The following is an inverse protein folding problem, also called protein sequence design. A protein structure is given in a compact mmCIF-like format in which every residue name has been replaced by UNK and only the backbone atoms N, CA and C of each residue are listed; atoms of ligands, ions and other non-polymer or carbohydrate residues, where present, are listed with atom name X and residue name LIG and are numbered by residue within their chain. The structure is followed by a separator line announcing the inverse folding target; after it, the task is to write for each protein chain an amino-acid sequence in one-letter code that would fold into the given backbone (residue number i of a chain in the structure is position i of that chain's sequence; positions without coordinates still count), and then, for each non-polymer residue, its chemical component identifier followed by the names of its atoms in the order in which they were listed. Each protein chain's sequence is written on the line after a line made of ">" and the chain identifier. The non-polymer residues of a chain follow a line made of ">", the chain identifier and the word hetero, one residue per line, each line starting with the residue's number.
data_IF_739641607865
#
_entry.id   IF_739641607865
#
_cell.length_a   1.000
_cell.length_b   1.000
_cell.length_c   1.000
_cell.angle_alpha   90.00
_cell.angle_beta   90.00
_cell.angle_gamma   90.00
#
_symmetry.space_group_name_H-M   'P 1'
#
loop_
_entity.id
_entity.type
_entity.pdbx_description
1 polymer ?
#
# COMPACT_ATOMS: atom_id res chain seq x y z
N UNK A 1 52.04 33.18 57.10
CA UNK A 1 52.81 33.65 58.82
C UNK A 1 54.05 34.57 58.19
N UNK A 2 54.97 34.12 57.67
CA UNK A 2 55.99 35.28 57.49
C UNK A 2 55.94 36.75 56.76
N UNK A 3 54.80 37.26 56.70
CA UNK A 3 54.43 38.11 56.46
C UNK A 3 54.41 38.94 57.95
N UNK A 4 54.04 38.84 58.68
CA UNK A 4 53.94 39.01 60.12
C UNK A 4 55.13 39.32 60.58
N UNK A 5 55.89 38.16 60.08
CA UNK A 5 57.60 37.80 60.80
C UNK A 5 58.22 39.55 61.39
N UNK A 6 58.35 40.14 60.23
CA UNK A 6 59.44 41.23 60.13
C UNK A 6 58.51 42.46 61.64
N UNK A 7 57.23 42.26 61.79
CA UNK A 7 56.86 43.51 62.70
C UNK A 7 57.10 42.62 64.12
N UNK A 8 57.06 41.57 64.21
CA UNK A 8 57.01 41.12 65.33
C UNK A 8 58.41 41.12 66.18
N UNK A 9 59.89 40.72 65.11
CA UNK A 9 61.06 41.14 65.38
C UNK A 9 61.28 42.70 65.89
N UNK A 10 60.25 43.79 65.03
CA UNK A 10 60.27 44.95 65.18
C UNK A 10 60.12 45.68 66.17
N UNK A 11 58.58 44.88 66.77
CA UNK A 11 58.43 45.49 68.23
C UNK A 11 58.91 44.46 69.27
N UNK A 12 59.96 43.59 69.24
CA UNK A 12 60.87 43.01 70.16
C UNK A 12 61.74 43.38 70.39
N UNK A 13 62.59 44.23 69.12
CA UNK A 13 63.52 45.01 69.31
C UNK A 13 63.66 46.22 70.07
N UNK A 14 62.17 46.84 69.68
CA UNK A 14 61.57 48.18 70.16
C UNK A 14 61.58 47.98 71.76
N UNK A 15 60.92 46.56 72.03
CA UNK A 15 60.66 46.81 73.44
C UNK A 15 62.03 46.37 74.09
N UNK A 16 62.56 45.97 73.84
CA UNK A 16 63.99 45.26 74.17
C UNK A 16 65.34 46.87 74.61
N UNK A 17 64.64 47.61 73.36
CA UNK A 17 65.83 48.89 73.61
C UNK A 17 64.67 50.05 74.85
N UNK A 18 63.42 49.53 74.76
CA UNK A 18 62.58 50.01 76.11
C UNK A 18 63.01 50.07 77.34
N UNK A 19 62.92 48.83 77.88
CA UNK A 19 63.21 48.25 78.80
C UNK A 19 64.94 48.20 79.26
N UNK A 20 66.15 48.09 78.30
CA UNK A 20 67.67 48.60 78.31
C UNK A 20 67.94 50.21 79.00
N UNK A 21 66.65 51.22 77.73
CA UNK A 21 66.74 52.39 78.51
C UNK A 21 66.26 52.60 80.59
N UNK A 22 65.49 51.58 80.32
CA UNK A 22 64.29 51.59 81.99
C UNK A 22 65.38 51.43 82.92
N UNK A 23 66.38 50.49 82.87
CA UNK A 23 67.20 49.52 84.01
C UNK A 23 68.25 50.48 83.69
N UNK A 24 68.88 51.09 82.48
CA UNK A 24 70.59 51.37 82.49
C UNK A 24 70.62 53.05 83.11
N UNK A 25 69.27 53.95 82.81
CA UNK A 25 69.20 55.27 82.78
C UNK A 25 68.37 55.65 84.25
N UNK A 26 68.80 56.71 84.49
CA UNK A 26 68.48 57.08 86.40
C UNK A 26 66.32 57.49 86.13
N UNK A 27 66.08 56.66 87.28
CA UNK A 27 64.90 56.71 87.39
C UNK A 27 64.22 58.34 87.84
N UNK A 28 64.39 59.16 86.79
CA UNK A 28 63.35 59.88 86.94
C UNK A 28 62.12 60.18 86.48
N UNK A 29 60.99 60.25 87.33
CA UNK A 29 59.75 60.47 87.09
C UNK A 29 59.31 60.51 85.31
N UNK A 30 59.97 61.24 85.19
CA UNK A 30 59.79 62.54 83.98
C UNK A 30 60.22 61.46 82.77
N UNK A 31 61.70 60.86 82.85
CA UNK A 31 61.66 59.79 81.58
C UNK A 31 60.59 58.45 81.77
N UNK A 32 60.55 58.16 83.03
CA UNK A 32 59.33 56.98 82.84
C UNK A 32 58.16 57.33 82.18
N UNK A 33 57.64 58.54 82.00
CA UNK A 33 56.08 58.85 81.55
C UNK A 33 56.13 58.87 80.03
N UNK A 34 57.43 59.71 79.40
CA UNK A 34 58.03 60.06 78.18
C UNK A 34 57.98 58.04 77.60
N UNK A 35 58.55 57.15 77.96
CA UNK A 35 58.98 56.09 77.74
C UNK A 35 56.76 55.31 77.96
N UNK A 36 56.48 55.54 78.55
CA UNK A 36 54.65 55.18 78.41
C UNK A 36 54.68 55.51 77.43
N UNK A 37 54.04 57.01 77.12
CA UNK A 37 53.64 57.58 76.05
C UNK A 37 54.25 57.47 74.12
N UNK A 38 55.64 57.18 74.31
CA UNK A 38 56.38 56.42 73.58
C UNK A 38 55.81 54.62 73.20
N UNK A 39 55.38 54.11 74.18
CA UNK A 39 55.17 52.60 73.83
C UNK A 39 53.54 52.47 73.51
N UNK A 40 52.63 53.95 74.06
CA UNK A 40 51.37 53.90 73.68
C UNK A 40 51.33 53.95 71.85
N UNK A 41 52.08 55.05 71.62
CA UNK A 41 51.98 55.20 70.07
C UNK A 41 52.60 54.44 69.73
N UNK A 42 53.86 53.41 69.67
CA UNK A 42 54.14 52.25 69.07
C UNK A 42 53.45 51.16 69.07
N UNK A 43 52.33 50.70 70.04
CA UNK A 43 51.49 50.04 70.08
C UNK A 43 50.48 50.23 69.29
N UNK A 44 49.97 51.47 69.12
CA UNK A 44 49.07 52.07 68.03
C UNK A 44 49.33 52.07 67.16
N UNK A 45 50.43 52.26 66.52
CA UNK A 45 51.20 51.83 65.02
C UNK A 45 50.99 50.57 65.17
N UNK A 46 51.83 49.72 65.60
CA UNK A 46 51.50 48.33 65.60
C UNK A 46 49.97 47.83 65.09
N UNK A 47 48.97 48.06 66.02
CA UNK A 47 47.92 47.78 65.77
C UNK A 47 47.20 48.34 64.49
N UNK A 48 47.52 49.32 64.16
CA UNK A 48 47.51 49.53 62.71
C UNK A 48 47.65 48.63 61.48
N UNK A 49 49.15 48.75 61.92
CA UNK A 49 50.29 48.27 60.95
C UNK A 49 49.57 46.91 60.97
N UNK A 50 49.48 46.02 61.99
CA UNK A 50 49.06 44.58 62.32
C UNK A 50 47.31 43.92 61.31
N UNK A 51 46.53 45.13 61.24
CA UNK A 51 45.35 45.25 60.87
C UNK A 51 45.06 45.57 59.41
N UNK A 52 46.09 46.64 58.99
CA UNK A 52 46.47 46.38 57.75
C UNK A 52 46.68 44.84 56.49
N UNK A 53 47.69 44.93 57.13
CA UNK A 53 48.30 43.13 56.62
C UNK A 53 46.96 41.88 56.48
N UNK A 54 46.27 42.27 57.83
CA UNK A 54 45.45 41.26 58.24
C UNK A 54 44.56 41.30 56.85
N UNK A 55 44.08 42.37 56.79
CA UNK A 55 43.01 42.94 55.37
C UNK A 55 43.65 42.89 54.22
N UNK A 56 44.95 42.80 54.05
CA UNK A 56 45.28 42.33 52.59
C UNK A 56 45.36 41.26 52.47
N UNK A 57 45.47 40.55 53.32
CA UNK A 57 45.37 38.91 53.25
C UNK A 57 43.88 38.52 52.85
N UNK A 58 43.26 39.02 53.26
CA UNK A 58 41.93 38.83 53.57
C UNK A 58 41.06 39.24 52.09
N UNK A 59 41.65 40.36 51.22
CA UNK A 59 40.68 40.98 50.15
C UNK A 59 41.85 39.83 48.80
N UNK A 60 43.20 39.23 49.16
CA UNK A 60 43.69 38.19 48.48
C UNK A 60 43.49 37.18 48.61
N UNK A 61 42.89 36.88 49.75
CA UNK A 61 42.11 35.62 49.83
C UNK A 61 40.97 34.69 49.34
N UNK A 62 39.78 36.59 49.39
CA UNK A 62 38.53 36.61 48.85
C UNK A 62 38.98 36.79 46.69
N UNK A 63 40.05 37.27 46.54
CA UNK A 63 40.02 37.54 45.42
C UNK A 63 40.61 36.28 44.49
N UNK A 64 41.71 35.36 45.17
CA UNK A 64 41.52 33.64 44.68
C UNK A 64 40.51 32.94 44.52
N UNK A 65 39.60 33.56 45.51
CA UNK A 65 38.35 32.60 45.72
C UNK A 65 37.47 32.90 45.14
N UNK A 66 37.30 34.16 44.28
CA UNK A 66 36.32 34.96 43.35
C UNK A 66 36.79 34.58 41.88
N UNK A 67 38.11 33.91 41.62
CA UNK A 67 39.17 33.96 40.66
C UNK A 67 38.46 32.09 40.32
N UNK A 68 39.11 31.30 41.15
CA UNK A 68 38.40 29.94 41.33
C UNK A 68 36.92 29.79 41.50
N UNK A 69 36.14 30.24 41.72
CA UNK A 69 34.57 30.13 41.52
C UNK A 69 34.21 30.49 39.51
N UNK A 70 34.61 31.55 38.93
CA UNK A 70 35.25 31.87 37.78
C UNK A 70 35.53 30.75 37.00
N UNK A 71 36.72 30.31 37.02
CA UNK A 71 37.24 29.21 36.43
C UNK A 71 36.12 27.78 36.53
N UNK A 72 36.09 27.63 37.85
CA UNK A 72 35.29 26.83 38.36
C UNK A 72 33.81 26.85 37.67
N UNK A 73 33.32 27.97 37.09
CA UNK A 73 31.96 28.04 36.18
C UNK A 73 32.80 27.83 34.95
N UNK A 74 33.52 28.19 34.38
CA UNK A 74 34.02 28.36 32.66
C UNK A 74 34.08 26.89 32.52
N UNK A 75 34.43 26.20 32.92
CA UNK A 75 35.02 24.40 33.27
C UNK A 75 33.67 23.70 32.98
N UNK A 76 32.57 24.43 34.26
CA UNK A 76 31.25 23.90 33.89
C UNK A 76 30.33 24.17 32.64
N UNK A 77 30.50 25.34 32.13
CA UNK A 77 30.17 26.28 30.84
C UNK A 77 30.96 25.12 29.92
N UNK A 78 32.25 24.92 29.65
CA UNK A 78 32.68 24.08 28.65
C UNK A 78 31.99 22.39 28.60
N UNK A 79 31.99 22.15 29.53
CA UNK A 79 31.73 20.68 29.77
C UNK A 79 29.97 20.26 29.28
N UNK A 80 29.45 21.35 29.64
CA UNK A 80 27.81 21.85 28.98
C UNK A 80 27.54 21.90 27.63
N UNK A 81 28.81 22.90 26.87
CA UNK A 81 28.68 23.06 25.63
C UNK A 81 29.25 21.63 25.51
N UNK A 82 30.11 20.73 25.56
CA UNK A 82 30.74 19.69 24.84
C UNK A 82 29.35 18.33 24.63
N UNK A 83 29.28 18.33 25.89
CA UNK A 83 27.64 17.20 26.35
C UNK A 83 26.66 18.06 25.42
N UNK A 84 26.49 19.20 25.30
CA UNK A 84 25.50 19.86 23.86
C UNK A 84 25.76 19.32 22.66
N UNK A 85 26.92 19.80 22.24
CA UNK A 85 27.26 18.98 21.28
C UNK A 85 27.08 18.10 20.84
N UNK A 86 27.58 17.00 21.80
CA UNK A 86 27.51 15.09 21.70
C UNK A 86 25.98 15.06 21.29
N UNK A 87 24.68 15.40 22.16
CA UNK A 87 23.49 15.51 22.05
C UNK A 87 23.13 15.84 20.89
N UNK A 88 23.26 16.79 20.33
CA UNK A 88 23.00 17.53 18.80
C UNK A 88 23.40 16.53 17.98
N UNK A 89 24.67 16.09 18.01
CA UNK A 89 24.99 15.11 16.85
C UNK A 89 24.48 13.71 16.83
N UNK A 90 23.94 13.14 18.19
CA UNK A 90 23.50 11.88 18.16
C UNK A 90 21.66 12.38 17.57
N UNK A 91 21.61 12.92 17.71
CA UNK A 91 20.25 13.75 17.58
C UNK A 91 19.54 13.71 16.15
N UNK A 92 21.07 14.54 15.37
CA UNK A 92 20.86 14.29 14.27
C UNK A 92 21.20 12.91 13.35
N UNK A 93 22.20 12.44 14.02
CA UNK A 93 22.41 10.87 13.37
C UNK A 93 21.23 10.09 13.77
N UNK A 94 20.36 10.07 14.58
CA UNK A 94 19.30 9.64 14.56
C UNK A 94 17.84 9.86 14.04
N UNK A 95 17.81 11.15 13.89
CA UNK A 95 17.11 11.40 12.89
C UNK A 95 17.13 11.38 11.50
N UNK A 96 18.50 11.09 10.90
CA UNK A 96 18.84 10.71 9.63
C UNK A 96 18.19 9.05 9.81
N UNK A 97 19.12 8.36 10.60
CA UNK A 97 18.36 7.16 10.82
C UNK A 97 16.88 6.97 10.53
N UNK A 98 16.01 7.91 11.17
CA UNK A 98 14.58 7.98 11.19
C UNK A 98 14.01 8.21 9.84
N UNK A 99 14.85 8.99 9.19
CA UNK A 99 14.60 9.37 7.59
C UNK A 99 14.35 8.32 6.48
N UNK A 100 16.37 7.40 6.81
CA UNK A 100 16.24 6.32 6.11
C UNK A 100 15.09 4.79 6.57
N UNK A 101 14.90 4.94 7.55
CA UNK A 101 14.06 4.31 8.17
C UNK A 101 12.55 3.94 7.30
N UNK A 102 12.22 5.72 7.64
CA UNK A 102 10.89 6.05 6.64
C UNK A 102 11.01 5.88 5.35
N UNK A 103 12.34 5.56 4.53
CA UNK A 103 12.04 5.72 2.81
C UNK A 103 11.89 4.28 2.78
N UNK A 104 12.46 3.23 3.31
CA UNK A 104 12.37 1.90 3.12
C UNK A 104 11.22 1.55 3.49
N UNK A 105 10.26 1.85 4.75
CA UNK A 105 8.82 1.34 4.78
C UNK A 105 7.85 1.98 3.70
N UNK A 106 8.37 2.70 2.97
CA UNK A 106 7.72 3.65 2.08
C UNK A 106 7.90 2.78 0.62
N UNK A 107 9.23 2.80 0.22
CA UNK A 107 9.69 1.60 -0.88
C UNK A 107 9.09 0.59 -0.90
N UNK A 108 9.23 -0.34 0.49
CA UNK A 108 8.76 -1.57 0.91
C UNK A 108 7.16 -1.46 0.59
N UNK A 109 6.55 -0.30 1.14
CA UNK A 109 5.02 -0.24 0.74
C UNK A 109 4.52 -0.38 -1.07
N UNK A 110 5.45 0.33 -1.08
CA UNK A 110 5.25 0.69 -2.85
C UNK A 110 5.66 -0.67 -3.75
N UNK A 111 6.43 -1.61 -3.18
CA UNK A 111 6.60 -2.69 -3.80
C UNK A 111 5.68 -3.78 -3.38
N UNK A 112 5.21 -3.32 -2.14
CA UNK A 112 3.92 -4.64 -2.22
C UNK A 112 2.54 -3.88 -2.50
N UNK A 113 2.48 -2.62 -3.11
CA UNK A 113 1.19 -2.41 -3.54
C UNK A 113 1.28 -2.91 -5.39
N UNK A 114 2.27 -2.72 -5.57
CA UNK A 114 3.17 -2.61 -6.89
C UNK A 114 2.94 -4.82 -7.01
N UNK A 115 3.33 -5.41 -6.29
CA UNK A 115 3.27 -6.77 -6.52
C UNK A 115 1.79 -7.47 -5.87
N UNK A 116 0.95 -6.44 -5.22
CA UNK A 116 -0.39 -6.74 -5.16
C UNK A 116 -1.77 -6.50 -6.12
N UNK A 117 -1.19 -5.55 -6.96
CA UNK A 117 -1.77 -4.78 -8.54
C UNK A 117 -1.39 -5.94 -8.85
N UNK A 118 0.04 -6.27 -9.20
CA UNK A 118 0.01 -7.32 -10.56
C UNK A 118 -0.76 -8.83 -10.41
N UNK A 119 -0.58 -9.32 -8.73
CA UNK A 119 -1.23 -10.36 -8.31
C UNK A 119 -2.72 -10.33 -8.56
N UNK A 120 -3.03 -9.09 -8.44
CA UNK A 120 -4.54 -9.11 -8.96
C UNK A 120 -4.74 -8.97 -10.07
N UNK A 121 -4.01 -8.07 -11.40
CA UNK A 121 -4.32 -8.28 -12.65
C UNK A 121 -4.37 -9.84 -13.04
N UNK A 122 -3.35 -10.56 -12.23
CA UNK A 122 -3.23 -12.01 -12.72
C UNK A 122 -4.33 -13.02 -12.52
N UNK A 123 -4.75 -12.91 -11.47
CA UNK A 123 -6.14 -13.59 -10.71
C UNK A 123 -7.33 -12.55 -11.23
N UNK A 124 -7.19 -11.53 -11.81
CA UNK A 124 -8.68 -11.03 -13.08
C UNK A 124 -8.27 -11.32 -14.35
N UNK A 125 -7.03 -12.04 -14.94
CA UNK A 125 -6.67 -12.64 -16.24
C UNK A 125 -7.70 -14.31 -16.23
N UNK A 126 -7.06 -14.29 -15.12
CA UNK A 126 -7.29 -16.44 -14.86
C UNK A 126 -8.92 -16.22 -14.46
N UNK A 127 -9.48 -14.93 -13.39
CA UNK A 127 -11.21 -15.06 -13.69
C UNK A 127 -11.53 -14.64 -14.92
N UNK A 128 -11.25 -13.89 -15.27
CA UNK A 128 -12.15 -13.57 -17.06
C UNK A 128 -11.58 -14.86 -17.79
N UNK A 129 -10.73 -15.34 -18.03
CA UNK A 129 -10.40 -16.38 -18.66
C UNK A 129 -11.47 -17.59 -18.72
N UNK A 130 -11.65 -17.93 -16.98
CA UNK A 130 -12.72 -18.63 -16.36
C UNK A 130 -14.48 -18.56 -16.94
N UNK A 131 -14.61 -16.93 -16.51
CA UNK A 131 -16.12 -16.08 -16.79
C UNK A 131 -16.01 -16.06 -18.40
N UNK A 132 -15.10 -16.18 -19.24
CA UNK A 132 -15.18 -16.00 -20.44
C UNK A 132 -15.31 -17.62 -21.53
N UNK A 133 -14.93 -18.30 -20.67
CA UNK A 133 -15.11 -19.96 -20.67
C UNK A 133 -16.72 -20.09 -20.81
N UNK A 134 -16.95 -19.54 -19.34
CA UNK A 134 -18.57 -20.21 -18.71
C UNK A 134 -19.10 -19.53 -19.70
N UNK A 135 -18.84 -18.29 -20.36
CA UNK A 135 -20.01 -17.61 -20.99
C UNK A 135 -19.60 -18.04 -22.61
N UNK A 136 -18.48 -18.13 -22.84
CA UNK A 136 -19.09 -19.16 -24.32
C UNK A 136 -19.57 -20.54 -24.34
N UNK A 137 -19.56 -20.94 -23.32
CA UNK A 137 -20.25 -22.27 -23.23
C UNK A 137 -21.68 -21.99 -22.84
N UNK A 138 -22.16 -21.15 -22.75
CA UNK A 138 -23.35 -20.94 -22.67
C UNK A 138 -23.81 -20.37 -23.79
N UNK A 139 -23.36 -19.50 -24.08
CA UNK A 139 -23.56 -19.15 -25.44
C UNK A 139 -23.58 -20.32 -26.94
N UNK A 140 -22.72 -21.17 -26.87
CA UNK A 140 -22.82 -21.91 -27.34
C UNK A 140 -23.39 -23.30 -27.26
N UNK A 141 -23.72 -23.40 -26.22
CA UNK A 141 -24.95 -24.42 -25.77
C UNK A 141 -26.51 -23.99 -25.97
N UNK A 142 -26.31 -22.59 -26.04
CA UNK A 142 -27.81 -21.95 -26.93
C UNK A 142 -28.08 -22.08 -28.21
N UNK A 143 -26.59 -21.59 -28.82
CA UNK A 143 -26.91 -22.37 -30.13
C UNK A 143 -26.62 -23.36 -30.37
N UNK A 144 -26.07 -24.52 -29.96
CA UNK A 144 -26.10 -25.64 -30.21
C UNK A 144 -27.96 -26.40 -29.88
N UNK A 145 -28.41 -26.18 -29.55
CA UNK A 145 -29.31 -26.09 -28.87
C UNK A 145 -30.93 -25.81 -29.65
N UNK A 146 -30.32 -24.47 -30.32
CA UNK A 146 -31.06 -23.88 -31.24
C UNK A 146 -31.02 -24.80 -33.16
N UNK A 147 -29.52 -24.98 -32.96
CA UNK A 147 -29.45 -25.59 -34.46
C UNK A 147 -29.93 -26.93 -34.59
N UNK A 148 -29.50 -27.59 -32.95
CA UNK A 148 -30.54 -29.03 -32.97
C UNK A 148 -31.63 -28.62 -32.86
N UNK A 149 -32.58 -28.21 -32.64
CA UNK A 149 -34.22 -27.66 -32.90
C UNK A 149 -34.33 -27.70 -34.15
N UNK A 150 -33.43 -26.84 -35.28
CA UNK A 150 -33.33 -26.57 -36.69
C UNK A 150 -33.18 -27.54 -37.26
N UNK A 151 -32.28 -28.36 -36.89
CA UNK A 151 -31.96 -29.88 -37.39
C UNK A 151 -33.39 -30.50 -37.24
N UNK A 152 -33.85 -30.81 -36.34
CA UNK A 152 -35.27 -31.52 -36.63
C UNK A 152 -36.32 -31.00 -37.20
N UNK A 153 -36.72 -29.73 -37.31
CA UNK A 153 -37.37 -29.20 -37.83
C UNK A 153 -37.11 -29.26 -39.39
N UNK A 154 -36.24 -29.44 -39.86
CA UNK A 154 -35.48 -29.48 -41.48
C UNK A 154 -35.58 -31.61 -42.00
N UNK A 155 -34.92 -31.73 -40.55
CA UNK A 155 -35.48 -33.59 -40.86
C UNK A 155 -37.08 -34.00 -41.06
N UNK A 156 -37.61 -33.24 -40.13
CA UNK A 156 -39.33 -33.46 -40.27
C UNK A 156 -39.84 -33.00 -41.34
N UNK A 157 -39.41 -32.04 -42.01
CA UNK A 157 -39.88 -31.01 -43.46
C UNK A 157 -39.23 -32.15 -44.68
N UNK A 158 -38.12 -32.53 -44.36
CA UNK A 158 -38.15 -33.51 -45.51
C UNK A 158 -38.78 -34.67 -45.58
N UNK A 159 -39.08 -35.52 -44.54
CA UNK A 159 -39.89 -36.62 -44.33
C UNK A 159 -41.82 -35.74 -44.95
N UNK A 160 -41.68 -35.08 -44.41
CA UNK A 160 -43.36 -34.25 -44.88
C UNK A 160 -43.58 -34.11 -46.53
N UNK A 161 -42.27 -33.46 -47.11
CA UNK A 161 -42.18 -33.29 -48.89
C UNK A 161 -41.89 -34.96 -49.19
N UNK A 162 -40.81 -35.65 -48.50
CA UNK A 162 -41.22 -37.59 -49.24
C UNK A 162 -42.22 -37.97 -49.13
N UNK A 163 -43.34 -37.83 -48.14
CA UNK A 163 -44.23 -38.54 -47.97
C UNK A 163 -44.67 -38.01 -49.28
N UNK A 164 -45.32 -36.27 -49.21
CA UNK A 164 -45.96 -35.68 -50.07
C UNK A 164 -45.82 -35.95 -51.87
N UNK A 165 -44.25 -36.03 -52.01
CA UNK A 165 -44.33 -36.99 -52.84
C UNK A 165 -44.61 -38.08 -53.80
N UNK A 166 -44.12 -39.08 -52.57
CA UNK A 166 -44.91 -40.37 -52.59
C UNK A 166 -46.44 -40.62 -52.74
N UNK A 167 -47.12 -39.24 -51.97
CA UNK A 167 -48.79 -39.40 -52.14
C UNK A 167 -48.99 -39.01 -53.64
N UNK A 168 -48.09 -38.11 -54.39
CA UNK A 168 -48.65 -37.24 -55.36
C UNK A 168 -48.10 -38.15 -56.83
N UNK A 169 -47.14 -38.44 -57.08
CA UNK A 169 -46.74 -40.01 -57.59
C UNK A 169 -47.44 -40.73 -57.98
N UNK A 170 -48.08 -41.61 -56.68
CA UNK A 170 -48.62 -42.73 -56.27
C UNK A 170 -50.20 -42.17 -56.89
N UNK A 171 -50.96 -41.13 -56.87
CA UNK A 171 -52.15 -41.20 -57.31
C UNK A 171 -52.23 -40.31 -58.48
N UNK A 172 -51.07 -39.96 -58.95
CA UNK A 172 -50.73 -39.82 -60.51
C UNK A 172 -50.95 -41.12 -61.46
N UNK A 173 -49.46 -42.00 -60.79
CA UNK A 173 -49.75 -43.44 -61.77
C UNK A 173 -50.93 -44.52 -61.57
N UNK A 174 -52.18 -44.08 -60.22
CA UNK A 174 -52.93 -45.18 -60.17
C UNK A 174 -54.21 -44.56 -60.90
N UNK A 175 -54.52 -43.15 -61.14
CA UNK A 175 -54.97 -42.49 -61.90
C UNK A 175 -54.81 -43.37 -63.86
N UNK A 176 -53.88 -43.26 -64.20
CA UNK A 176 -53.62 -43.92 -65.45
C UNK A 176 -53.36 -45.68 -65.43
N UNK A 177 -53.66 -46.52 -64.49
CA UNK A 177 -54.21 -47.95 -64.37
C UNK A 177 -55.11 -47.81 -64.26
N UNK A 178 -56.18 -47.29 -63.29
CA UNK A 178 -57.90 -47.32 -63.98
C UNK A 178 -58.15 -46.77 -64.85
N UNK A 179 -57.61 -45.61 -65.66
CA UNK A 179 -58.21 -45.64 -66.78
C UNK A 179 -57.66 -46.50 -68.01
N UNK A 180 -56.67 -47.03 -67.95
CA UNK A 180 -56.51 -48.23 -68.70
C UNK A 180 -57.52 -49.42 -68.66
N UNK A 181 -57.95 -49.90 -67.53
CA UNK A 181 -58.95 -51.06 -66.89
C UNK A 181 -60.14 -50.61 -68.00
N UNK A 182 -60.59 -49.19 -67.75
CA UNK A 182 -61.98 -48.50 -68.11
C UNK A 182 -62.13 -48.60 -69.44
N UNK A 183 -60.95 -48.49 -70.40
CA UNK A 183 -60.65 -48.21 -71.86
C UNK A 183 -61.07 -49.85 -72.33
N UNK A 184 -60.81 -50.94 -71.32
CA UNK A 184 -60.58 -52.26 -71.65
C UNK A 184 -61.94 -52.63 -71.23
N UNK A 185 -62.63 -52.32 -70.39
CA UNK A 185 -64.27 -52.30 -70.64
C UNK A 185 -65.20 -52.13 -71.06
N UNK A 186 -64.76 -50.40 -71.39
CA UNK A 186 -65.61 -50.19 -72.51
C UNK A 186 -65.74 -50.35 -73.92
N UNK A 187 -64.64 -51.14 -74.40
CA UNK A 187 -64.37 -51.55 -75.66
C UNK A 187 -64.52 -52.94 -75.62
N UNK A 188 -64.76 -53.77 -74.61
CA UNK A 188 -65.49 -54.90 -74.55
C UNK A 188 -67.46 -54.60 -74.33
N UNK A 189 -67.66 -53.60 -73.70
CA UNK A 189 -68.84 -52.97 -73.66
C UNK A 189 -69.55 -52.83 -75.32
N UNK A 190 -68.44 -52.07 -76.14
CA UNK A 190 -69.14 -51.82 -77.24
C UNK A 190 -68.76 -53.08 -78.26
N UNK A 191 -67.47 -53.90 -77.92
CA UNK A 191 -67.83 -55.18 -78.79
C UNK A 191 -69.42 -55.75 -78.59
N UNK A 192 -69.84 -56.19 -77.57
CA UNK A 192 -71.01 -56.73 -77.18
C UNK A 192 -71.97 -56.39 -77.79
N UNK A 193 -72.23 -54.80 -77.61
CA UNK A 193 -73.52 -53.86 -78.45
C UNK A 193 -72.89 -53.95 -79.72
N UNK A 194 -71.78 -54.44 -80.38
CA UNK A 194 -72.08 -54.63 -82.00
C UNK A 194 -72.42 -55.61 -82.56
N UNK A 195 -71.89 -57.17 -81.49
CA UNK A 195 -72.45 -58.26 -81.84
C UNK A 195 -73.95 -58.58 -81.66
N UNK A 196 -74.11 -57.52 -80.94
CA UNK A 196 -76.33 -57.41 -80.72
C UNK A 196 -76.74 -56.88 -82.08
N UNK A 197 -75.98 -55.71 -82.13
CA UNK A 197 -76.48 -55.11 -83.84
C UNK A 197 -76.58 -56.21 -85.11
N UNK A 198 -75.46 -56.63 -85.36
CA UNK A 198 -75.21 -57.83 -85.80
C UNK A 198 -76.17 -58.54 -86.16
N UNK A 199 -76.55 -59.52 -84.92
CA UNK A 199 -77.52 -60.37 -84.95
C UNK A 199 -78.83 -59.46 -85.21
N UNK A 200 -79.28 -58.83 -84.99
CA UNK A 200 -81.08 -57.97 -85.48
C UNK A 200 -80.61 -57.50 -87.03
N UNK A 201 -79.45 -57.20 -87.64
CA UNK A 201 -79.23 -57.26 -88.95
C UNK A 201 -79.44 -58.31 -89.74
N UNK A 202 -78.91 -59.29 -89.50
CA UNK A 202 -78.62 -60.75 -90.02
C UNK A 202 -79.92 -61.19 -89.69
N UNK A 203 -81.18 -61.23 -88.75
CA UNK A 203 -82.52 -61.28 -88.66
C UNK A 203 -83.38 -60.08 -89.74
N UNK A 204 -82.81 -58.98 -89.81
CA UNK A 204 -83.75 -58.18 -90.94
C UNK A 204 -83.87 -58.59 -92.43
N UNK A 205 -82.21 -58.98 -93.03
CA UNK A 205 -82.05 -59.58 -93.81
C UNK A 205 -82.71 -61.06 -93.95
N UNK A 206 -82.78 -61.45 -93.21
CA UNK A 206 -83.95 -63.12 -93.70
C UNK A 206 -85.07 -63.09 -93.73
N UNK A 207 -85.88 -61.92 -93.13
CA UNK A 207 -87.36 -61.43 -93.45
C UNK A 207 -87.52 -60.65 -94.72
N UNK A 208 -86.53 -60.24 -95.98
CA UNK A 208 -87.01 -59.73 -96.84
C UNK A 208 -86.75 -60.58 -98.25
N UNK A 209 -86.08 -61.62 -97.66
CA UNK A 209 -85.68 -62.76 -98.87
C UNK A 209 -87.22 -63.85 -98.95
N UNK A 210 -87.97 -63.66 -97.56
CA UNK A 210 -89.43 -64.57 -97.84
C UNK A 210 -90.54 -63.42 -98.35
N UNK A 211 -90.31 -62.28 -98.85
CA UNK A 211 -91.43 -61.50 -99.50
C UNK A 211 -90.99 -61.14 -101.29
N UNK A 212 -89.88 -61.86 -101.98
CA UNK A 212 -90.13 -61.89 -103.31
C UNK A 212 -90.52 -63.08 -103.78
N UNK A 213 -91.54 -64.20 -103.01
CA UNK A 213 -91.88 -65.56 -103.82
C UNK A 213 -93.42 -65.39 -104.10
N UNK A 214 -93.91 -64.06 -103.96
CA UNK A 214 -95.10 -63.82 -104.25
C UNK A 214 -95.16 -62.85 -104.89
N UNK A 215 -95.36 -62.88 -106.65
CA UNK A 215 -95.53 -62.39 -107.87
C UNK A 215 -94.87 -63.28 -109.03
#
# INVERSE_FOLDING_TARGET
>A
MAKFLPAIIFIQLLTCGLVLMAITWSYDMQLIIVIVFIAIIISVLAAFWFSSIARNIYIDDQATLLERHAQDREKIRQQAEIEKASIVQEKSQLQDRHAREREQILLDAERDKANTVAASYKKIEQETRKAHARANFKVGLAFAAAAGVGGVLIFSQLITIGAMVIVASGSGLSGYILRARQERLSRKKQLALNETKLLTDQSEKSSLWGRLKKD
#
